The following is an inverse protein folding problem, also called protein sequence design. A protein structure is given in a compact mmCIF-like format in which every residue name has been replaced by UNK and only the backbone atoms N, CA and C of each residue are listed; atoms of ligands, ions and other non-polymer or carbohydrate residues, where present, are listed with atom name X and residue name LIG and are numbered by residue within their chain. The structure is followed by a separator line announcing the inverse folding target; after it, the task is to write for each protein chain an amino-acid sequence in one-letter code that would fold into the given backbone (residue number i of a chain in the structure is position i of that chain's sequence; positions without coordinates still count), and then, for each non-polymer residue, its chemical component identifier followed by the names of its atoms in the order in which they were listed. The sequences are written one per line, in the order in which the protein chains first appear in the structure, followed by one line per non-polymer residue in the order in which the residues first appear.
data_IF_247870857559
#
_entry.id   IF_247870857559
#
_cell.length_a   1.000
_cell.length_b   1.000
_cell.length_c   1.000
_cell.angle_alpha   90.00
_cell.angle_beta   90.00
_cell.angle_gamma   90.00
#
_symmetry.space_group_name_H-M   'P 1'
#
loop_
_entity.id
_entity.type
_entity.pdbx_description
1 polymer ?
#
# COMPACT_ATOMS: atom_id res chain seq x y z
N UNK A 1 -5.90 -20.91 -11.74
CA UNK A 1 -5.33 -19.52 -12.34
C UNK A 1 -5.09 -18.60 -11.43
N UNK A 2 -3.42 -18.42 -11.36
CA UNK A 2 -3.35 -17.59 -10.26
C UNK A 2 -3.91 -16.25 -10.68
N UNK A 3 -4.24 -14.89 -9.58
CA UNK A 3 -4.14 -13.95 -9.82
C UNK A 3 -4.14 -12.89 -8.95
N UNK A 4 -3.23 -11.81 -9.36
CA UNK A 4 -2.27 -10.78 -7.94
C UNK A 4 -3.64 -9.50 -8.22
N UNK A 5 -3.88 -9.02 -7.40
CA UNK A 5 -5.01 -7.84 -7.44
C UNK A 5 -3.92 -6.72 -6.38
N UNK A 6 -3.95 -5.50 -6.49
CA UNK A 6 -3.63 -4.46 -6.05
C UNK A 6 -5.03 -3.54 -5.68
N UNK A 7 -5.59 -2.95 -4.29
CA UNK A 7 -6.20 -2.06 -4.08
C UNK A 7 -5.75 -0.96 -3.83
N UNK A 8 -5.36 0.41 -4.16
CA UNK A 8 -4.46 1.60 -4.37
C UNK A 8 -5.65 2.53 -3.66
N UNK A 9 -4.98 3.80 -3.52
CA UNK A 9 -5.62 5.38 -3.31
C UNK A 9 -5.23 6.06 -2.53
N UNK A 10 -5.56 6.91 -1.79
CA UNK A 10 -5.23 7.80 -0.84
C UNK A 10 -5.63 7.14 0.79
N UNK A 11 -4.93 7.78 1.81
CA UNK A 11 -5.62 7.62 3.16
C UNK A 11 -7.11 7.63 3.28
N UNK A 12 -8.34 6.62 4.02
CA UNK A 12 -9.51 7.16 4.22
C UNK A 12 -10.67 6.56 3.05
N UNK A 13 -9.75 6.06 1.85
CA UNK A 13 -10.38 5.39 0.34
C UNK A 13 -11.32 4.64 0.90
N UNK A 14 -11.09 3.79 1.98
CA UNK A 14 -11.88 2.23 2.68
C UNK A 14 -11.36 0.74 1.77
N UNK A 15 -10.48 0.88 0.98
CA UNK A 15 -9.27 0.40 0.62
C UNK A 15 -9.22 -1.06 1.65
N UNK A 16 -8.60 -1.34 2.61
CA UNK A 16 -8.68 -2.32 3.77
C UNK A 16 -9.97 -2.75 3.77
N UNK A 17 -11.87 -1.91 4.18
CA UNK A 17 -12.55 -2.60 3.71
C UNK A 17 -13.33 -3.62 2.73
N UNK A 18 -12.92 -3.00 1.40
CA UNK A 18 -12.87 -3.35 0.35
C UNK A 18 -12.20 -4.78 0.15
N UNK A 19 -10.89 -4.29 0.38
CA UNK A 19 -10.21 -6.16 0.38
C UNK A 19 -10.65 -7.00 1.04
N UNK A 20 -10.97 -7.01 2.42
CA UNK A 20 -11.58 -7.64 2.89
C UNK A 20 -13.35 -8.60 2.53
N UNK A 21 -14.07 -7.55 2.14
CA UNK A 21 -15.00 -7.78 1.29
C UNK A 21 -14.96 -8.41 0.04
N UNK A 22 -14.21 -8.25 -0.63
CA UNK A 22 -13.63 -9.02 -1.77
C UNK A 22 -13.32 -10.63 -1.56
N UNK A 23 -12.60 -10.76 -0.60
CA UNK A 23 -11.77 -11.86 0.05
C UNK A 23 -13.04 -12.76 0.94
N UNK A 24 -13.68 -11.97 1.39
CA UNK A 24 -15.17 -12.65 1.94
C UNK A 24 -15.97 -13.59 0.81
N UNK A 25 -16.29 -12.31 -0.50
CA UNK A 25 -17.18 -12.66 -1.88
C UNK A 25 -16.17 -13.80 -2.42
N UNK A 26 -14.82 -13.66 -2.48
CA UNK A 26 -14.22 -14.82 -3.22
C UNK A 26 -13.86 -16.35 -2.57
N UNK A 27 -14.29 -16.59 -1.38
CA UNK A 27 -14.23 -17.52 0.12
C UNK A 27 -16.10 -17.98 -0.60
N UNK A 28 -16.69 -17.23 -0.54
CA UNK A 28 -18.05 -17.79 -0.31
C UNK A 28 -18.55 -18.55 -2.32
N UNK A 29 -17.57 -18.20 -3.11
CA UNK A 29 -17.72 -18.74 -4.31
C UNK A 29 -16.87 -19.86 -4.62
N UNK A 30 -15.69 -20.71 -3.32
CA UNK A 30 -15.13 -21.61 -3.40
C UNK A 30 -13.78 -21.07 -3.91
N UNK A 31 -13.15 -19.92 -4.31
CA UNK A 31 -12.18 -18.83 -4.49
C UNK A 31 -11.07 -19.00 -3.88
N UNK A 32 -9.69 -20.23 -3.37
CA UNK A 32 -8.77 -19.71 -2.67
C UNK A 32 -8.18 -18.45 -2.59
N UNK A 33 -8.21 -17.70 -1.55
CA UNK A 33 -7.56 -16.46 -1.27
C UNK A 33 -6.32 -16.11 -0.35
N UNK A 34 -5.07 -15.09 -0.61
CA UNK A 34 -4.69 -14.70 0.53
C UNK A 34 -4.86 -13.54 0.08
N UNK A 35 -5.25 -12.46 1.36
CA UNK A 35 -4.89 -10.56 1.48
C UNK A 35 -3.61 -10.87 2.43
N UNK A 36 -3.31 -9.34 2.17
CA UNK A 36 -1.66 -9.11 2.54
C UNK A 36 -1.98 -7.43 2.32
N UNK A 37 -1.32 -6.92 3.13
CA UNK A 37 -1.07 -5.31 3.13
C UNK A 37 0.14 -5.03 3.21
N UNK A 38 0.39 -3.56 2.21
CA UNK A 38 2.13 -3.05 2.90
C UNK A 38 1.59 -2.00 3.71
N UNK A 39 2.70 -1.48 3.92
CA UNK A 39 3.59 -2.11 4.52
C UNK A 39 3.42 -3.38 5.65
N UNK A 40 3.72 -4.75 5.68
CA UNK A 40 3.70 -5.79 6.68
C UNK A 40 2.86 -6.91 6.43
N UNK A 41 2.29 -8.05 6.76
CA UNK A 41 1.38 -9.36 6.36
C UNK A 41 3.08 -10.34 6.64
N UNK A 42 4.13 -9.83 7.27
CA UNK A 42 5.37 -10.77 7.44
C UNK A 42 6.00 -10.20 9.06
N UNK A 43 6.14 -11.21 9.55
CA UNK A 43 6.92 -10.62 10.98
C UNK A 43 7.80 -9.33 10.96
N UNK A 44 9.24 -9.36 9.99
CA UNK A 44 9.86 -8.68 9.50
C UNK A 44 8.88 -7.46 8.97
N UNK A 45 8.30 -7.47 8.12
CA UNK A 45 7.34 -6.47 7.39
C UNK A 45 6.82 -5.53 8.59
N UNK A 46 5.99 -6.40 9.52
CA UNK A 46 5.30 -5.43 10.88
C UNK A 46 6.18 -5.18 11.40
N UNK A 47 7.70 -5.03 11.99
CA UNK A 47 8.22 -4.24 12.65
C UNK A 47 9.31 -2.60 11.69
N UNK A 48 9.19 -2.91 10.19
CA UNK A 48 9.33 -2.37 9.49
C UNK A 48 8.28 -1.13 9.84
N UNK A 49 6.97 -1.97 9.63
CA UNK A 49 5.74 -1.16 10.33
C UNK A 49 5.78 -0.41 11.37
N UNK A 50 6.22 -0.66 11.78
CA UNK A 50 6.07 -0.27 13.34
C UNK A 50 7.10 1.00 13.51
N UNK A 51 8.76 0.19 12.42
CA UNK A 51 8.96 1.73 12.52
C UNK A 51 8.99 3.23 11.91
N UNK A 52 7.72 3.13 10.83
CA UNK A 52 7.46 4.38 9.73
C UNK A 52 6.26 4.68 10.87
N UNK A 53 5.56 4.22 11.15
CA UNK A 53 4.61 4.85 12.35
C UNK A 53 4.73 5.96 13.60
N UNK A 54 6.33 4.87 14.02
CA UNK A 54 6.56 5.73 15.58
C UNK A 54 7.86 7.05 15.09
N UNK A 55 8.34 6.58 13.74
CA UNK A 55 9.61 7.79 13.94
C UNK A 55 8.80 8.98 12.63
N UNK A 56 8.39 10.31 12.88
CA UNK A 56 8.28 11.06 12.57
C UNK A 56 9.41 11.88 11.51
N UNK A 57 10.80 11.56 11.97
CA UNK A 57 11.67 12.37 11.37
C UNK A 57 12.60 11.78 10.45
N UNK A 58 11.90 10.47 9.65
CA UNK A 58 12.73 9.39 8.88
C UNK A 58 12.65 10.23 7.61
N UNK A 59 13.70 10.65 6.85
CA UNK A 59 13.96 11.06 5.57
C UNK A 59 13.23 10.50 4.60
N UNK A 60 12.59 10.82 3.09
CA UNK A 60 11.71 10.54 2.59
C UNK A 60 12.84 9.32 1.39
N UNK A 61 13.98 9.35 1.33
CA UNK A 61 14.73 7.92 0.77
C UNK A 61 14.31 6.92 1.59
N UNK A 62 15.41 7.20 2.56
CA UNK A 62 15.01 6.19 4.10
C UNK A 62 14.05 5.65 4.30
N UNK A 63 12.87 6.59 4.41
CA UNK A 63 11.34 5.98 4.31
C UNK A 63 11.09 4.95 3.18
N UNK A 64 11.54 5.28 1.91
CA UNK A 64 11.11 4.23 0.84
C UNK A 64 11.92 2.93 0.76
N UNK A 65 13.23 3.34 0.86
CA UNK A 65 13.87 2.17 1.27
C UNK A 65 13.48 1.13 1.99
N UNK A 66 13.12 1.51 3.31
CA UNK A 66 12.06 0.83 4.21
C UNK A 66 11.07 0.34 3.90
N UNK A 67 10.13 1.03 3.20
CA UNK A 67 8.69 0.38 2.12
C UNK A 67 9.42 -0.60 1.15
N UNK A 68 10.30 -0.54 0.24
CA UNK A 68 10.91 -1.57 -0.72
C UNK A 68 11.46 -3.02 -0.17
N UNK A 69 12.22 -2.69 1.52
CA UNK A 69 12.57 -3.70 1.81
C UNK A 69 11.25 -4.85 2.56
N UNK A 70 10.39 -4.12 3.17
CA UNK A 70 9.25 -4.81 3.42
C UNK A 70 8.60 -5.54 2.44
N UNK A 71 8.40 -4.33 0.96
CA UNK A 71 7.81 -5.54 0.45
C UNK A 71 8.15 -6.72 -0.85
N UNK A 72 9.88 -6.55 -0.65
CA UNK A 72 11.02 -7.58 -1.46
C UNK A 72 10.27 -8.50 0.00
N UNK A 73 10.68 -8.30 1.05
CA UNK A 73 10.17 -9.54 1.98
C UNK A 73 8.80 -10.06 1.63
N UNK A 74 7.65 -9.37 1.65
CA UNK A 74 6.19 -9.84 1.46
C UNK A 74 6.37 -10.65 0.32
N UNK A 75 6.50 -9.80 -0.76
CA UNK A 75 6.37 -10.55 -2.19
C UNK A 75 7.08 -12.03 -2.30
N UNK A 76 8.52 -12.26 -1.50
CA UNK A 76 9.12 -13.54 -1.85
C UNK A 76 8.52 -14.57 -0.76
N UNK A 77 8.21 -14.48 0.53
CA UNK A 77 7.72 -15.35 1.40
C UNK A 77 6.23 -15.62 1.45
N UNK A 78 5.38 -14.61 0.43
CA UNK A 78 4.10 -14.47 0.51
C UNK A 78 3.33 -14.36 -0.55
N UNK A 79 3.70 -13.67 -1.28
CA UNK A 79 2.44 -13.03 -2.64
C UNK A 79 3.38 -14.63 -3.62
N UNK A 80 4.08 -14.58 -3.86
CA UNK A 80 4.45 -15.39 -5.17
C UNK A 80 4.35 -16.93 -4.69
N UNK A 81 4.81 -17.52 -3.67
CA UNK A 81 4.07 -18.77 -3.06
C UNK A 81 2.56 -18.96 -3.10
N UNK A 82 2.01 -18.04 -2.67
CA UNK A 82 0.53 -17.88 -3.00
C UNK A 82 0.11 -17.97 -4.71
N UNK A 83 0.79 -17.15 -5.10
CA UNK A 83 0.18 -17.06 -6.75
C UNK A 83 0.69 -18.28 -7.25
N UNK A 84 1.64 -19.07 -6.75
CA UNK A 84 2.33 -20.27 -7.54
C UNK A 84 1.21 -21.76 -7.38
N UNK A 85 0.88 -21.57 -6.07
CA UNK A 85 -0.14 -22.34 -5.41
C UNK A 85 -1.83 -22.48 -6.17
N UNK A 86 -1.57 -21.54 -7.35
CA UNK A 86 -2.99 -21.26 -7.90
C UNK A 86 -4.00 -20.25 -7.05
N UNK A 87 -3.44 -19.90 -6.16
CA UNK A 87 -4.66 -18.51 -5.01
C UNK A 87 -4.54 -17.44 -5.62
N UNK A 88 -6.01 -16.64 -5.27
CA UNK A 88 -5.77 -15.51 -5.43
C UNK A 88 -5.15 -14.42 -4.67
N UNK A 89 -4.58 -13.46 -5.06
CA UNK A 89 -3.65 -12.81 -3.92
C UNK A 89 -4.12 -11.27 -4.12
N UNK A 90 -4.62 -10.55 -3.25
CA UNK A 90 -5.12 -9.63 -2.76
C UNK A 90 -4.38 -8.46 -1.96
N UNK A 91 -3.67 -7.18 -2.47
CA UNK A 91 -3.13 -6.93 -1.73
C UNK A 91 -3.55 -5.25 -1.11
N UNK A 92 -3.62 -4.75 0.17
CA UNK A 92 -3.66 -3.51 0.24
C UNK A 92 -2.53 -2.65 0.02
N UNK A 93 -2.47 -1.96 -0.98
CA UNK A 93 -1.16 -1.07 -1.51
C UNK A 93 0.15 -2.12 -1.77
N UNK A 94 0.45 -1.45 -3.48
CA UNK A 94 1.48 -1.93 -3.84
C UNK A 94 2.07 -0.87 -4.38
N UNK A 95 2.76 -0.90 -5.34
CA UNK A 95 4.16 -0.48 -5.82
C UNK A 95 3.51 1.55 -6.56
N UNK A 96 2.20 1.63 -6.19
CA UNK A 96 1.56 2.65 -7.00
C UNK A 96 1.83 3.84 -5.93
N UNK A 97 1.46 2.98 -4.51
CA UNK A 97 1.46 3.65 -3.34
C UNK A 97 3.06 4.73 -3.18
N UNK A 98 3.86 3.85 -3.65
CA UNK A 98 5.35 4.15 -3.82
C UNK A 98 5.68 5.38 -4.57
N UNK A 99 4.76 5.48 -6.12
CA UNK A 99 5.51 6.54 -6.93
C UNK A 99 4.35 7.74 -6.39
N UNK A 100 2.89 7.40 -5.37
CA UNK A 100 2.14 8.59 -5.06
C UNK A 100 2.60 9.25 -3.78
N UNK A 101 3.15 8.12 -2.54
CA UNK A 101 3.73 9.07 -1.44
C UNK A 101 5.29 9.64 -2.03
N UNK A 102 6.29 8.37 -2.05
CA UNK A 102 7.32 8.80 -1.51
C UNK A 102 8.21 10.28 -2.91
N UNK A 103 7.27 10.12 -4.27
CA UNK A 103 6.99 10.48 -5.43
C UNK A 103 6.54 12.17 -5.25
N UNK A 104 5.15 11.55 -5.55
CA UNK A 104 4.78 12.95 -5.62
C UNK A 104 4.20 13.92 -4.60
N UNK A 105 4.46 13.28 -3.33
CA UNK A 105 4.10 13.55 -2.18
C UNK A 105 5.31 14.28 -1.40
N UNK A 106 6.51 13.46 -1.73
CA UNK A 106 7.79 13.19 -0.78
C UNK A 106 8.85 13.90 -1.73
N UNK A 107 8.62 13.75 -3.64
CA UNK A 107 9.28 14.96 -4.14
C UNK A 107 10.94 14.56 -4.82
N UNK A 108 10.17 12.82 -4.52
CA UNK A 108 11.73 11.66 -5.12
C UNK A 108 11.65 11.54 -6.54
N UNK A 109 12.58 11.17 -7.19
CA UNK A 109 12.37 10.95 -8.84
C UNK A 109 12.04 9.32 -8.82
N UNK A 110 10.98 9.76 -9.87
CA UNK A 110 9.99 8.85 -10.18
C UNK A 110 10.47 7.40 -10.72
N UNK A 111 11.45 7.64 -11.20
CA UNK A 111 12.70 6.65 -12.19
C UNK A 111 13.28 6.02 -11.27
N UNK A 112 13.66 6.84 -10.17
CA UNK A 112 14.25 5.98 -8.83
C UNK A 112 13.42 5.25 -8.23
N UNK A 113 12.59 5.63 -8.19
CA UNK A 113 10.90 4.58 -7.44
C UNK A 113 10.92 3.64 -8.52
N UNK A 114 10.68 3.79 -9.36
CA UNK A 114 10.10 2.65 -10.55
C UNK A 114 11.25 1.44 -10.17
N UNK A 115 12.66 2.11 -10.50
CA UNK A 115 13.67 1.14 -10.67
C UNK A 115 13.57 0.37 -9.12
N UNK A 116 13.24 0.59 -8.23
CA UNK A 116 13.50 0.64 -6.63
C UNK A 116 12.27 -0.87 -6.69
N UNK A 117 11.34 -0.17 -7.12
CA UNK A 117 9.94 -1.17 -7.19
C UNK A 117 9.93 -2.75 -8.06
N UNK A 118 10.86 -1.98 -9.19
CA UNK A 118 11.18 -3.32 -9.91
C UNK A 118 12.15 -4.47 -9.24
N UNK A 119 13.04 -3.88 -8.37
CA UNK A 119 13.82 -4.49 -8.01
C UNK A 119 13.26 -5.14 -6.57
N UNK A 120 12.15 -4.85 -5.84
CA UNK A 120 11.77 -5.04 -4.68
C UNK A 120 10.42 -6.35 -5.11
N UNK A 121 10.20 -6.11 -6.24
CA UNK A 121 8.91 -7.42 -6.76
C UNK A 121 9.64 -8.24 -7.34
N UNK A 122 10.55 -7.99 -8.48
CA UNK A 122 11.34 -8.82 -9.54
C UNK A 122 10.66 -9.03 -10.08
N UNK A 123 10.14 -7.63 -10.44
CA UNK A 123 9.05 -7.95 -11.59
C UNK A 123 7.79 -7.81 -11.78
N UNK A 124 7.23 -8.60 -10.66
CA UNK A 124 5.78 -8.91 -10.51
C UNK A 124 5.16 -8.12 -10.20
N UNK A 125 3.68 -7.87 -11.42
CA UNK A 125 2.98 -6.51 -11.21
C UNK A 125 1.66 -7.66 -10.87
N UNK A 126 0.50 -6.54 -10.20
CA UNK A 126 -0.76 -6.83 -10.61
C UNK A 126 -1.47 -7.19 -11.68
N UNK A 127 -2.03 -8.30 -11.73
CA UNK A 127 -3.35 -8.65 -12.96
C UNK A 127 -4.35 -7.18 -13.10
N UNK A 128 -4.49 -6.65 -12.16
CA UNK A 128 -5.63 -5.71 -11.93
C UNK A 128 -5.23 -4.73 -10.60
N UNK A 129 -5.46 -3.75 -10.81
CA UNK A 129 -5.45 -2.77 -10.09
C UNK A 129 -6.61 -1.84 -9.78
N UNK A 130 -7.52 -1.95 -8.59
CA UNK A 130 -8.17 -0.52 -8.46
C UNK A 130 -7.83 0.30 -7.75
N UNK A 131 -7.84 1.66 -8.27
CA UNK A 131 -7.71 2.50 -7.81
C UNK A 131 -9.15 3.24 -6.66
N UNK A 132 -9.13 3.32 -5.96
CA UNK A 132 -10.06 3.92 -4.66
C UNK A 132 -10.09 5.66 -4.85
N UNK A 133 -10.55 6.47 -5.34
CA UNK A 133 -10.50 7.69 -5.35
C UNK A 133 -11.57 8.50 -4.40
N UNK A 134 -11.01 9.51 -3.98
CA UNK A 134 -12.38 10.17 -3.19
C UNK A 134 -11.74 11.77 -2.80
N UNK A 135 -12.33 12.53 -2.74
CA UNK A 135 -11.79 13.83 -2.27
C UNK A 135 -11.31 14.08 -1.34
N UNK A 136 -9.52 14.98 -1.10
CA UNK A 136 -8.57 14.71 -0.14
C UNK A 136 -9.22 15.14 1.51
N UNK A 137 -10.19 16.31 1.33
CA UNK A 137 -10.80 16.84 2.36
C UNK A 137 -11.68 15.50 3.26
N UNK A 138 -12.71 15.04 2.24
CA UNK A 138 -13.37 13.88 2.39
C UNK A 138 -12.69 12.70 3.29
N UNK A 139 -11.42 12.71 2.86
CA UNK A 139 -10.89 11.31 3.04
C UNK A 139 -9.63 11.88 4.29
N UNK A 140 -9.64 12.75 4.50
CA UNK A 140 -8.64 13.53 5.36
C UNK A 140 -9.64 13.22 7.23
N UNK A 141 -11.18 14.26 6.41
CA UNK A 141 -12.28 13.74 7.59
C UNK A 141 -12.54 12.30 8.23
N UNK A 142 -12.67 11.25 6.87
CA UNK A 142 -12.72 10.19 7.55
C UNK A 142 -11.35 9.27 7.96
N UNK A 143 -10.61 9.96 7.68
CA UNK A 143 -9.40 9.49 8.72
C UNK A 143 -9.11 10.01 10.61
N UNK A 144 -9.57 11.44 10.14
CA UNK A 144 -9.69 11.96 12.07
C UNK A 144 -10.65 10.87 12.57
N UNK A 145 -11.72 11.14 11.90
CA UNK A 145 -13.08 10.33 12.92
C UNK A 145 -12.74 8.68 13.05
N UNK A 146 -12.01 7.73 12.74
CA UNK A 146 -11.33 6.74 12.66
C UNK A 146 -10.17 6.99 13.55
N UNK A 147 -9.78 8.17 14.04
CA UNK A 147 -8.42 8.33 14.65
C UNK A 147 -8.35 8.87 15.96
N UNK A 148 -9.99 8.83 16.58
CA UNK A 148 -10.07 9.60 17.72
C UNK A 148 -10.06 8.49 18.64
N UNK A 149 -9.57 7.55 19.11
CA UNK A 149 -8.96 6.01 20.21
C UNK A 149 -7.00 5.74 18.90
N UNK A 150 -6.62 6.05 18.12
CA UNK A 150 -5.70 5.47 17.77
C UNK A 150 -4.72 6.74 17.09
N UNK A 151 -3.19 6.39 17.46
CA UNK A 151 -2.40 7.94 17.55
C UNK A 151 -2.03 8.13 15.77
N UNK A 152 -2.41 9.31 15.33
CA UNK A 152 -2.22 9.61 14.18
C UNK A 152 -0.99 9.26 13.58
N UNK A 153 -1.21 8.87 12.48
CA UNK A 153 0.29 8.56 11.40
C UNK A 153 0.62 9.80 11.30
N UNK A 154 2.19 9.62 10.52
CA UNK A 154 3.09 10.60 10.18
C UNK A 154 2.71 11.61 9.24
N UNK A 155 1.82 10.41 8.07
CA UNK A 155 1.43 11.22 6.86
C UNK A 155 0.29 11.52 6.75
N UNK A 156 -0.78 11.64 7.72
CA UNK A 156 -1.69 12.49 7.98
C UNK A 156 -1.66 13.45 8.70
N UNK A 157 -0.28 13.95 9.47
CA UNK A 157 -0.02 15.46 9.60
C UNK A 157 0.66 15.99 8.69
N UNK A 158 0.97 15.64 7.33
CA UNK A 158 1.38 16.29 6.47
C UNK A 158 0.60 17.62 5.86
N UNK A 159 0.71 18.93 5.45
CA UNK A 159 0.37 19.74 4.83
C UNK A 159 -0.76 19.21 3.74
N UNK A 160 -1.87 19.97 3.51
CA UNK A 160 -3.01 19.71 2.38
C UNK A 160 -1.94 19.64 0.93
N UNK A 161 -1.62 20.40 0.49
CA UNK A 161 -0.60 20.59 -0.99
C UNK A 161 0.09 19.11 -0.70
N UNK A 162 0.60 19.03 0.39
CA UNK A 162 1.59 16.93 0.17
C UNK A 162 0.03 16.46 -0.29
N UNK A 163 -1.12 16.04 0.66
CA UNK A 163 -1.80 15.48 0.21
C UNK A 163 -2.56 15.42 -1.11
N UNK A 164 -2.89 16.46 -1.92
CA UNK A 164 -2.98 16.53 -2.88
C UNK A 164 -2.30 16.24 -4.13
N UNK A 165 -0.87 16.36 -3.92
CA UNK A 165 0.31 15.85 -4.69
C UNK A 165 0.23 14.02 -4.45
N UNK A 166 -0.55 13.85 -3.48
CA UNK A 166 -0.53 12.33 -3.51
C UNK A 166 -1.53 11.73 -4.16
N UNK A 167 -2.38 12.41 -4.01
CA UNK A 167 -3.67 12.33 -4.67
C UNK A 167 -3.68 12.06 -6.38
N UNK A 168 -3.04 13.30 -6.49
CA UNK A 168 -2.52 13.55 -7.74
C UNK A 168 -1.78 12.39 -8.65
N UNK A 169 -1.08 11.62 -7.66
CA UNK A 169 0.18 10.86 -8.18
C UNK A 169 -0.51 9.35 -7.90
N UNK A 170 -1.70 9.25 -7.60
CA UNK A 170 -2.43 8.47 -7.99
C UNK A 170 -3.16 8.05 -9.29
N UNK A 171 -3.54 9.34 -9.84
CA UNK A 171 -4.50 9.80 -10.73
C UNK A 171 -3.19 9.81 -11.83
N UNK A 172 -2.35 10.07 -12.24
CA UNK A 172 -1.32 10.00 -13.22
C UNK A 172 -0.80 8.80 -13.31
#
# INVERSE_FOLDING_TARGET
MSIFISIEGFAGTGKSTQAKLLKENLKKSNIDSKLVREPGSTDFSEKIRDILRKNTEIETITELLLFQASRSELVNKVIKPNLEKGKVVITDRYIDSSLAYQGYGGGLDLELIKSLNNISTSGLLPSLTFLLDMDVEDSLKRTEDRNNNEQINKFEKKDFAYHQNVKNGFID
#
